data_IF_293076038861
#
_entry.id   IF_293076038861
#
_cell.length_a   1.000
_cell.length_b   1.000
_cell.length_c   1.000
_cell.angle_alpha   90.00
_cell.angle_beta   90.00
_cell.angle_gamma   90.00
#
_symmetry.space_group_name_H-M   'P 1'
#
loop_
_entity.id
_entity.type
_entity.pdbx_description
1 polymer ?
#
# COMPACT_ATOMS: atom_id res chain seq x y z
N UNK A 1 4.39 43.34 -40.08
CA UNK A 1 3.14 43.34 -39.11
C UNK A 1 2.67 42.07 -39.30
N UNK A 2 1.97 40.95 -40.39
CA UNK A 2 1.45 39.99 -40.48
C UNK A 2 2.55 38.51 -39.80
N UNK A 3 3.94 38.65 -39.67
CA UNK A 3 5.01 37.83 -39.61
C UNK A 3 5.52 37.87 -38.28
N UNK A 4 5.14 38.90 -37.59
CA UNK A 4 5.36 38.89 -36.38
C UNK A 4 4.35 38.65 -35.15
N UNK A 5 2.91 38.14 -35.83
CA UNK A 5 1.69 37.86 -35.26
C UNK A 5 1.67 36.23 -35.10
N UNK A 6 2.07 36.14 -36.25
CA UNK A 6 2.35 34.26 -36.70
C UNK A 6 3.37 33.80 -35.44
N UNK A 7 4.46 34.21 -35.35
CA UNK A 7 5.38 33.63 -34.47
C UNK A 7 4.71 33.86 -33.08
N UNK A 8 4.43 35.33 -32.27
CA UNK A 8 3.56 34.86 -31.35
C UNK A 8 2.38 33.95 -31.23
N UNK A 9 1.63 33.91 -31.93
CA UNK A 9 0.62 32.49 -31.96
C UNK A 9 1.44 31.53 -31.79
N UNK A 10 2.48 31.01 -32.74
CA UNK A 10 3.35 29.77 -32.37
C UNK A 10 3.68 29.89 -30.92
N UNK A 11 4.58 30.93 -29.76
CA UNK A 11 5.26 30.49 -29.36
C UNK A 11 3.54 30.69 -27.91
N UNK A 12 2.68 30.81 -28.38
CA UNK A 12 1.30 31.06 -27.41
C UNK A 12 1.06 29.83 -27.24
N UNK A 13 1.05 28.53 -28.46
CA UNK A 13 0.74 27.53 -28.96
C UNK A 13 1.25 26.34 -28.04
N UNK A 14 3.03 26.61 -28.45
CA UNK A 14 4.01 26.02 -27.47
C UNK A 14 3.79 26.22 -25.74
N UNK A 15 3.90 27.06 -25.13
CA UNK A 15 3.75 27.71 -23.85
C UNK A 15 1.78 26.96 -23.53
N UNK A 16 0.47 26.99 -23.78
CA UNK A 16 -0.56 26.72 -23.51
C UNK A 16 -0.34 24.97 -23.42
N UNK A 17 0.65 24.38 -24.59
CA UNK A 17 0.75 22.81 -24.49
C UNK A 17 1.39 22.15 -23.52
N UNK A 18 2.63 23.02 -23.24
CA UNK A 18 3.52 23.06 -21.58
C UNK A 18 2.39 23.06 -20.54
N UNK A 19 2.08 24.04 -20.81
CA UNK A 19 0.80 24.46 -19.28
C UNK A 19 -0.21 22.75 -19.32
N UNK A 20 -0.90 22.70 -20.02
CA UNK A 20 -2.13 21.71 -20.20
C UNK A 20 -0.89 20.09 -19.67
N UNK A 21 -0.11 19.51 -20.19
CA UNK A 21 0.64 18.56 -19.91
C UNK A 21 0.98 18.59 -18.37
N UNK A 22 1.89 20.14 -17.81
CA UNK A 22 2.00 19.67 -16.42
C UNK A 22 0.79 19.89 -15.88
N UNK A 23 -0.53 19.90 -16.53
CA UNK A 23 -1.71 20.09 -15.33
C UNK A 23 -2.29 18.53 -15.46
N UNK A 24 -2.01 18.16 -16.51
CA UNK A 24 -2.68 16.82 -16.73
C UNK A 24 -1.63 15.76 -15.76
N UNK A 25 -0.56 16.27 -15.66
CA UNK A 25 0.66 15.07 -14.84
C UNK A 25 0.03 15.30 -13.60
N UNK A 26 0.13 16.40 -12.85
CA UNK A 26 -0.18 17.00 -11.28
C UNK A 26 -1.71 16.62 -11.03
N UNK A 27 -2.92 16.08 -12.12
CA UNK A 27 -4.09 15.45 -11.67
C UNK A 27 -4.09 14.13 -11.54
N UNK A 28 -3.33 13.59 -12.42
CA UNK A 28 -2.97 12.51 -13.16
C UNK A 28 -2.12 11.66 -11.15
N UNK A 29 -1.04 12.28 -10.87
CA UNK A 29 -0.59 12.14 -9.44
C UNK A 29 -1.66 12.30 -8.40
N UNK A 30 -2.38 13.53 -8.64
CA UNK A 30 -3.51 13.13 -7.48
C UNK A 30 -4.75 12.83 -7.19
N UNK A 31 -4.95 12.12 -8.16
CA UNK A 31 -5.81 11.17 -8.46
C UNK A 31 -5.47 9.86 -8.23
N UNK A 32 -3.38 9.33 -8.27
CA UNK A 32 -3.07 8.13 -7.96
C UNK A 32 -2.89 7.94 -6.35
N UNK A 33 -2.78 9.09 -6.08
CA UNK A 33 -2.94 9.38 -4.33
C UNK A 33 -3.94 9.12 -3.66
N UNK A 34 -4.88 9.87 -4.62
CA UNK A 34 -6.40 9.23 -3.78
C UNK A 34 -6.96 8.08 -3.99
N UNK A 35 -6.61 7.23 -5.15
CA UNK A 35 -6.66 5.93 -5.21
C UNK A 35 -6.24 5.05 -3.97
N UNK A 36 -4.66 5.80 -3.92
CA UNK A 36 -3.77 4.95 -2.96
C UNK A 36 -4.06 4.95 -1.50
N UNK A 37 -4.42 6.39 -1.20
CA UNK A 37 -5.51 6.76 -0.23
C UNK A 37 -6.70 6.37 0.52
N UNK A 38 -7.53 6.12 -0.54
CA UNK A 38 -8.49 5.49 -0.83
C UNK A 38 -8.33 3.86 -0.44
N UNK A 39 -7.10 3.05 -1.10
CA UNK A 39 -7.04 2.00 -0.86
C UNK A 39 -6.21 1.42 0.38
N UNK A 40 -5.50 2.57 1.12
CA UNK A 40 -5.08 2.28 2.84
C UNK A 40 -6.14 2.55 3.57
N UNK A 41 -7.44 3.24 3.47
CA UNK A 41 -8.52 3.64 4.56
C UNK A 41 -9.11 2.33 4.85
N UNK A 42 -9.23 1.27 4.09
CA UNK A 42 -9.84 0.11 4.56
C UNK A 42 -9.12 -1.32 4.77
N UNK A 43 -8.35 -1.13 5.24
CA UNK A 43 -7.47 -2.19 5.59
C UNK A 43 -6.52 -2.59 6.96
N UNK A 44 -6.41 -3.98 7.75
CA UNK A 44 -5.91 -4.23 8.54
C UNK A 44 -4.62 -3.59 9.03
N UNK A 45 -4.13 -3.05 8.64
CA UNK A 45 -2.43 -2.22 8.59
C UNK A 45 -2.78 -0.96 9.21
N UNK A 46 -4.39 -0.20 8.34
CA UNK A 46 -4.70 1.58 8.44
C UNK A 46 -5.09 1.80 10.06
N UNK A 47 -6.43 1.19 10.42
CA UNK A 47 -7.18 1.02 11.10
C UNK A 47 -7.07 1.93 12.37
N UNK A 48 -5.47 2.13 12.95
CA UNK A 48 -5.05 2.48 14.60
C UNK A 48 -4.07 3.44 13.76
N UNK A 49 -3.20 2.90 12.90
CA UNK A 49 -1.32 3.44 13.70
C UNK A 49 -1.01 2.63 14.66
N UNK A 50 -1.60 1.84 14.80
CA UNK A 50 -0.99 0.39 15.49
C UNK A 50 -1.50 -0.71 15.30
N UNK A 51 -1.18 -1.85 15.09
CA UNK A 51 -1.21 -3.29 15.33
C UNK A 51 -0.79 -3.74 16.56
N UNK A 52 -1.76 -4.34 17.06
CA UNK A 52 -1.36 -5.02 18.13
C UNK A 52 -2.06 -6.82 17.67
N UNK A 53 -1.36 -7.85 17.79
CA UNK A 53 -1.96 -9.11 17.42
C UNK A 53 -1.92 -9.88 18.63
N UNK A 54 -1.74 -10.70 19.16
CA UNK A 54 -1.66 -11.56 20.57
C UNK A 54 -0.50 -12.14 20.31
N UNK A 55 0.65 -11.55 20.22
CA UNK A 55 1.81 -12.26 19.68
C UNK A 55 3.15 -10.83 19.18
N UNK A 56 2.89 -10.27 18.40
CA UNK A 56 4.05 -9.89 17.11
C UNK A 56 4.58 -8.32 16.93
N UNK A 57 3.96 -7.36 16.64
CA UNK A 57 4.63 -6.28 16.19
C UNK A 57 3.34 -4.65 16.29
N UNK A 58 4.70 -3.95 17.22
CA UNK A 58 3.92 -3.14 17.61
C UNK A 58 4.12 -2.04 15.86
N UNK A 59 3.70 -1.09 15.21
CA UNK A 59 3.77 -0.68 13.88
C UNK A 59 3.06 0.88 14.18
N UNK A 60 3.73 1.64 13.92
CA UNK A 60 3.40 2.99 13.74
C UNK A 60 3.84 3.91 12.69
N UNK A 61 2.83 4.65 11.74
CA UNK A 61 2.98 5.62 10.40
C UNK A 61 2.32 6.97 11.06
N UNK A 62 3.22 8.03 10.99
CA UNK A 62 2.93 9.28 11.02
C UNK A 62 1.87 9.90 9.52
N UNK A 63 2.69 9.08 8.68
CA UNK A 63 2.43 10.15 7.11
C UNK A 63 1.37 9.40 6.26
N UNK A 64 0.44 8.25 7.41
CA UNK A 64 -1.20 7.74 6.98
C UNK A 64 -0.58 6.32 6.35
N UNK A 65 0.03 5.77 6.50
CA UNK A 65 0.51 4.43 5.76
C UNK A 65 1.74 4.54 4.71
N UNK A 66 2.34 5.67 4.31
CA UNK A 66 3.08 5.80 3.61
C UNK A 66 4.43 4.87 4.11
N UNK A 67 5.17 5.76 5.24
CA UNK A 67 6.41 5.03 6.42
C UNK A 67 5.82 4.44 7.54
N UNK A 68 6.47 2.85 7.47
CA UNK A 68 5.56 2.37 8.15
C UNK A 68 6.83 2.13 9.62
N UNK A 69 7.10 2.40 10.70
CA UNK A 69 8.03 2.55 12.01
C UNK A 69 7.71 1.36 12.89
N UNK A 70 8.60 0.17 13.41
CA UNK A 70 8.58 -0.68 14.56
C UNK A 70 8.70 0.07 15.58
N UNK A 71 8.03 -0.28 16.68
CA UNK A 71 7.87 0.37 17.83
C UNK A 71 8.33 -0.83 19.30
N UNK A 72 8.80 -0.68 19.93
CA UNK A 72 8.93 -1.17 21.38
C UNK A 72 8.36 -0.36 22.82
N UNK A 73 8.05 -1.48 23.12
CA UNK A 73 7.68 -0.86 24.32
C UNK A 73 8.46 -0.78 25.51
N UNK A 74 8.99 0.73 25.96
CA UNK A 74 9.89 0.93 26.83
C UNK A 74 9.37 0.10 28.81
N UNK A 75 9.29 -0.98 28.68
CA UNK A 75 8.71 -1.34 30.51
C UNK A 75 9.25 -0.29 31.61
N UNK A 76 10.77 0.35 31.13
CA UNK A 76 11.57 1.59 32.19
C UNK A 76 10.41 2.99 32.37
N UNK A 77 10.08 3.33 31.19
CA UNK A 77 9.52 4.81 30.95
C UNK A 77 8.02 4.30 31.27
N UNK A 78 7.59 3.06 30.38
CA UNK A 78 6.28 3.36 30.12
C UNK A 78 5.64 3.80 28.35
N UNK A 79 7.00 4.42 27.74
CA UNK A 79 6.63 4.72 26.69
C UNK A 79 6.65 4.26 25.62
N UNK A 80 6.97 4.58 24.17
CA UNK A 80 7.45 3.88 22.73
C UNK A 80 8.44 4.53 22.51
N UNK A 81 9.37 3.58 22.02
CA UNK A 81 10.72 3.47 20.95
C UNK A 81 10.32 3.50 20.11
N UNK A 82 10.95 4.31 18.50
CA UNK A 82 10.73 3.92 18.01
C UNK A 82 12.11 3.30 17.48
N UNK A 83 12.14 2.20 17.25
CA UNK A 83 13.18 1.04 16.54
C UNK A 83 13.61 1.37 15.57
N UNK A 84 12.86 1.40 14.41
CA UNK A 84 13.45 1.83 13.49
C UNK A 84 13.04 2.04 12.33
N UNK A 85 12.67 1.76 10.86
CA UNK A 85 11.93 1.32 9.91
C UNK A 85 10.94 0.06 10.63
N UNK A 86 9.66 -0.26 9.33
CA UNK A 86 9.18 -1.72 9.63
C UNK A 86 10.05 -2.65 9.06
N UNK A 87 10.94 -2.21 7.57
CA UNK A 87 11.28 -3.06 6.67
C UNK A 87 12.81 -3.32 7.56
N UNK A 88 13.37 -2.67 8.13
CA UNK A 88 14.81 -2.52 8.75
C UNK A 88 14.58 -3.71 9.51
N UNK A 89 13.78 -3.70 10.71
CA UNK A 89 13.43 -4.76 11.92
C UNK A 89 12.80 -6.10 11.37
N UNK A 90 11.98 -5.88 10.55
CA UNK A 90 11.44 -7.23 10.10
C UNK A 90 11.02 -6.76 8.70
N UNK A 91 12.06 -7.58 8.08
CA UNK A 91 12.34 -7.45 6.34
C UNK A 91 11.01 -8.88 6.32
N UNK A 92 10.34 -8.18 4.80
CA UNK A 92 9.50 -8.39 4.41
C UNK A 92 7.88 -8.31 4.86
N UNK A 93 8.09 -7.99 6.48
CA UNK A 93 6.42 -7.50 7.15
C UNK A 93 5.62 -7.09 6.58
N UNK A 94 6.06 -6.19 6.01
CA UNK A 94 4.73 -5.17 4.77
C UNK A 94 3.99 -5.53 3.71
N UNK A 95 4.95 -6.37 2.78
CA UNK A 95 4.43 -7.49 1.93
C UNK A 95 3.44 -8.53 2.57
N UNK A 96 4.10 -9.20 3.73
CA UNK A 96 3.09 -10.30 4.09
C UNK A 96 1.90 -9.70 4.62
N UNK A 97 2.06 -8.43 5.44
CA UNK A 97 0.47 -7.94 5.91
C UNK A 97 -0.34 -7.77 5.06
N UNK A 98 0.18 -7.06 3.34
CA UNK A 98 -0.62 -6.67 2.22
C UNK A 98 -1.17 -8.39 1.81
N UNK A 99 -0.22 -9.43 1.95
CA UNK A 99 -0.70 -10.68 1.44
C UNK A 99 -1.80 -10.88 2.17
N UNK A 100 -2.02 -10.98 3.53
CA UNK A 100 -2.74 -11.41 4.45
C UNK A 100 -4.21 -10.92 4.41
N UNK A 101 -4.01 -9.23 3.83
CA UNK A 101 -5.25 -8.44 3.58
C UNK A 101 -5.75 -9.10 2.19
N UNK A 102 -5.09 -9.58 1.10
CA UNK A 102 -5.61 -10.21 0.17
C UNK A 102 -5.94 -10.88 0.06
N UNK A 103 -5.30 -12.02 0.83
CA UNK A 103 -6.16 -13.86 1.23
C UNK A 103 -7.15 -13.26 2.00
N UNK A 104 -7.39 -12.38 3.15
CA UNK A 104 -9.03 -12.22 3.44
C UNK A 104 -10.16 -11.47 2.73
N UNK A 105 -9.75 -10.71 2.17
CA UNK A 105 -10.55 -10.27 0.74
C UNK A 105 -11.17 -11.04 0.10
N UNK A 106 -9.86 -12.24 -0.55
CA UNK A 106 -10.69 -13.40 -1.45
C UNK A 106 -10.87 -14.24 -0.93
N UNK A 107 -11.12 -14.95 0.60
CA UNK A 107 -11.82 -15.56 1.74
C UNK A 107 -13.11 -15.02 1.59
N UNK A 108 -13.11 -13.35 2.21
CA UNK A 108 -14.84 -13.27 2.39
C UNK A 108 -15.78 -13.13 0.83
N UNK A 109 -14.58 -13.21 -0.66
CA UNK A 109 -15.42 -12.68 -1.73
C UNK A 109 -16.08 -14.28 -2.13
N UNK A 110 -15.08 -15.51 -2.03
CA UNK A 110 -14.98 -16.78 -2.48
C UNK A 110 -15.46 -18.06 -1.49
N UNK A 111 -15.88 -17.49 -0.49
CA UNK A 111 -15.31 -18.51 1.12
C UNK A 111 -14.18 -19.12 1.61
N UNK A 112 -14.04 -19.46 2.26
CA UNK A 112 -13.29 -20.64 2.65
C UNK A 112 -12.63 -21.43 1.47
N UNK A 113 -11.00 -20.90 1.99
CA UNK A 113 -10.18 -22.23 0.87
C UNK A 113 -10.66 -23.64 0.77
N UNK A 114 -10.63 -23.85 0.01
CA UNK A 114 -10.85 -25.70 0.05
C UNK A 114 -12.28 -26.32 0.61
N UNK A 115 -13.22 -25.13 0.54
CA UNK A 115 -14.66 -25.64 0.91
C UNK A 115 -15.33 -26.67 -0.16
N UNK A 116 -14.63 -26.41 -1.49
CA UNK A 116 -15.12 -27.39 -2.50
C UNK A 116 -14.52 -29.09 -2.09
N UNK A 117 -13.69 -29.21 -1.37
CA UNK A 117 -12.63 -29.91 -1.39
C UNK A 117 -11.79 -30.06 -2.33
N UNK A 118 -11.45 -29.12 -3.05
CA UNK A 118 -9.78 -28.66 -3.79
C UNK A 118 -9.54 -27.81 -3.61
N UNK A 119 -8.29 -27.69 -3.42
CA UNK A 119 -7.51 -26.35 -3.32
C UNK A 119 -7.13 -25.68 -4.91
N UNK A 120 -7.52 -25.00 -5.41
CA UNK A 120 -6.87 -24.59 -6.96
C UNK A 120 -5.80 -23.41 -6.62
N UNK A 121 -5.01 -23.14 -7.61
CA UNK A 121 -3.86 -22.71 -7.78
C UNK A 121 -3.84 -21.43 -7.71
N UNK A 122 -5.17 -20.81 -7.93
CA UNK A 122 -5.69 -19.22 -7.39
C UNK A 122 -5.41 -19.15 -5.68
N UNK A 123 -6.01 -20.78 -5.27
CA UNK A 123 -5.79 -20.69 -3.36
C UNK A 123 -4.43 -20.71 -2.98
N UNK A 124 -3.81 -21.46 -3.81
CA UNK A 124 -2.07 -21.75 -3.78
C UNK A 124 -1.49 -20.41 -3.61
N UNK A 125 -1.69 -19.55 -5.05
CA UNK A 125 -1.18 -18.45 -4.89
C UNK A 125 -1.21 -17.17 -3.74
N UNK A 126 -2.49 -17.14 -3.29
CA UNK A 126 -3.15 -16.48 -2.52
C UNK A 126 -2.63 -16.56 -0.86
N UNK A 127 -2.35 -17.78 -0.62
CA UNK A 127 -2.15 -18.67 0.48
C UNK A 127 -0.13 -18.05 0.56
N UNK A 128 0.73 -18.44 -0.89
CA UNK A 128 1.96 -18.12 -0.63
C UNK A 128 2.13 -16.78 -1.07
N UNK A 129 0.93 -16.00 -1.75
CA UNK A 129 1.43 -14.28 -1.50
C UNK A 129 0.92 -13.59 0.39
N UNK A 130 0.72 -14.67 1.01
CA UNK A 130 0.29 -14.59 2.17
C UNK A 130 1.36 -14.96 3.14
N UNK A 131 2.88 -14.95 2.43
CA UNK A 131 3.81 -15.91 3.15
C UNK A 131 3.55 -17.45 4.14
N UNK A 132 2.29 -18.16 3.64
CA UNK A 132 2.08 -19.39 4.03
C UNK A 132 2.75 -20.30 2.65
N UNK A 133 3.90 -21.08 3.92
CA UNK A 133 3.58 -22.07 2.94
C UNK A 133 2.77 -23.19 3.17
N UNK A 134 2.30 -23.94 1.87
CA UNK A 134 1.31 -25.00 1.91
C UNK A 134 2.01 -26.30 1.48
N UNK A 135 2.11 -27.05 2.47
CA UNK A 135 2.48 -28.40 1.98
C UNK A 135 1.37 -29.45 1.65
N UNK A 136 1.23 -30.47 0.87
CA UNK A 136 0.36 -31.23 0.44
C UNK A 136 0.57 -32.80 1.18
N UNK A 137 -0.08 -32.60 2.30
CA UNK A 137 0.48 -33.95 2.61
C UNK A 137 0.05 -34.96 2.14
N UNK A 138 0.73 -35.83 1.60
CA UNK A 138 0.77 -37.28 0.19
C UNK A 138 0.26 -38.44 1.14
#
# INVERSE_FOLDING_TARGET
>A
MLTAVCVYLGVFAIFATVVIVVIAKQLAEGKRLREQLAKYQHTYLYKSGWCYDVGNYLLFSPDGGISWHALNRNSGTGGLDILGTAEEIYPGLLNHLEGMEKLTAYVKKHGPIGAQGKITDSDLLMLSGAGLSVHSLK
#
